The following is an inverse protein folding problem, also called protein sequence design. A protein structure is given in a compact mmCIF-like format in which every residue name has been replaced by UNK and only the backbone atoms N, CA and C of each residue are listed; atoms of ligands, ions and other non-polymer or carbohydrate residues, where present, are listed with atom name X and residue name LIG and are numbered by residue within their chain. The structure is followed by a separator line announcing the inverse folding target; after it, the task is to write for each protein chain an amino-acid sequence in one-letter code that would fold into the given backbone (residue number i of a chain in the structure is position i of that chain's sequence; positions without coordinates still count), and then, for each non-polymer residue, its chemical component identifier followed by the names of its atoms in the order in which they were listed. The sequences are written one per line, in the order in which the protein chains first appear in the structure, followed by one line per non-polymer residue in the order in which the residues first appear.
data_IF_949751150711
#
_entry.id   IF_949751150711
#
_cell.length_a   1.000
_cell.length_b   1.000
_cell.length_c   1.000
_cell.angle_alpha   90.00
_cell.angle_beta   90.00
_cell.angle_gamma   90.00
#
_symmetry.space_group_name_H-M   'P 1'
#
loop_
_entity.id
_entity.type
_entity.pdbx_description
1 polymer ?
#
# COMPACT_ATOMS: atom_id res chain seq x y z
N UNK A 1 5.42 18.42 -13.49
CA UNK A 1 4.79 17.68 -12.44
C UNK A 1 3.44 17.17 -12.88
N UNK A 2 3.31 15.79 -13.36
CA UNK A 2 2.02 15.68 -13.43
C UNK A 2 1.54 14.07 -12.71
N UNK A 3 0.77 14.91 -12.28
CA UNK A 3 -0.04 13.66 -10.94
C UNK A 3 -1.63 13.57 -11.58
N UNK A 4 -1.73 12.32 -11.36
CA UNK A 4 -3.14 11.86 -12.02
C UNK A 4 -3.45 11.13 -10.78
N UNK A 5 -5.21 11.26 -10.99
CA UNK A 5 -5.99 10.37 -9.42
C UNK A 5 -6.72 9.07 -10.20
N UNK A 6 -5.96 7.79 -9.66
CA UNK A 6 -6.84 6.61 -10.35
C UNK A 6 -7.46 6.01 -9.26
N UNK A 7 -8.63 5.24 -9.28
CA UNK A 7 -9.05 4.56 -8.20
C UNK A 7 -8.80 5.25 -6.89
N UNK A 8 -8.83 6.50 -6.48
CA UNK A 8 -8.58 7.07 -5.66
C UNK A 8 -7.39 7.73 -4.97
N UNK A 9 -6.24 6.88 -5.58
CA UNK A 9 -4.77 7.64 -5.27
C UNK A 9 -3.97 8.71 -6.23
N UNK A 10 -3.72 9.22 -5.73
CA UNK A 10 -2.21 10.19 -6.42
C UNK A 10 -1.12 9.78 -6.67
N UNK A 11 -0.73 9.59 -7.82
CA UNK A 11 0.05 8.91 -8.63
C UNK A 11 0.84 10.17 -9.47
N UNK A 12 2.21 10.85 -9.24
CA UNK A 12 2.99 10.90 -9.89
C UNK A 12 3.66 10.76 -10.94
N UNK A 13 3.58 10.62 -12.02
CA UNK A 13 4.27 9.91 -13.19
C UNK A 13 5.65 10.30 -13.78
N UNK A 14 6.28 11.61 -13.10
CA UNK A 14 7.27 12.27 -13.23
C UNK A 14 8.76 11.11 -12.85
N UNK A 15 9.47 11.65 -13.79
CA UNK A 15 11.17 10.80 -12.81
C UNK A 15 10.97 10.61 -12.13
N UNK A 16 11.14 10.01 -10.92
CA UNK A 16 12.08 10.18 -9.27
C UNK A 16 11.06 10.02 -8.58
N UNK A 17 11.76 9.53 -7.01
CA UNK A 17 10.99 9.37 -6.03
C UNK A 17 10.41 10.45 -5.21
N UNK A 18 9.42 10.38 -5.04
CA UNK A 18 9.00 11.33 -3.76
C UNK A 18 8.33 12.80 -4.66
N UNK A 19 7.63 12.83 -5.73
CA UNK A 19 7.13 14.27 -5.71
C UNK A 19 5.45 14.68 -5.71
N UNK A 20 4.83 13.58 -4.88
CA UNK A 20 3.27 14.14 -4.34
C UNK A 20 3.70 15.28 -3.37
N UNK A 21 3.15 16.02 -3.56
CA UNK A 21 2.66 17.07 -2.60
C UNK A 21 2.53 16.66 -1.02
N UNK A 22 2.42 17.87 -0.24
CA UNK A 22 2.00 17.06 1.60
C UNK A 22 0.71 16.13 1.68
N UNK A 23 -0.72 17.05 0.91
CA UNK A 23 -1.31 16.73 0.61
C UNK A 23 -1.86 15.34 0.10
N UNK A 24 -1.49 15.43 -1.26
CA UNK A 24 -1.44 14.07 -1.79
C UNK A 24 -0.81 12.69 -0.86
N UNK A 25 0.49 13.06 -0.61
CA UNK A 25 1.08 11.93 0.53
C UNK A 25 0.13 11.41 1.48
N UNK A 26 -0.57 12.87 2.08
CA UNK A 26 -1.38 12.50 3.57
C UNK A 26 -2.21 11.98 2.94
N UNK A 27 -3.05 12.35 2.03
CA UNK A 27 -4.22 11.09 1.30
C UNK A 27 -3.85 9.88 1.11
N UNK A 28 -3.31 9.44 0.20
CA UNK A 28 -2.16 8.24 -0.35
C UNK A 28 -2.14 7.87 1.49
N UNK A 29 -1.87 7.67 2.05
CA UNK A 29 -1.31 7.44 3.52
C UNK A 29 -2.15 7.30 4.19
N UNK A 30 -3.23 7.61 4.35
CA UNK A 30 -4.37 7.60 5.22
C UNK A 30 -5.30 6.59 4.49
N UNK A 31 -5.07 6.10 3.45
CA UNK A 31 -5.97 5.50 2.23
C UNK A 31 -5.48 4.05 2.71
N UNK A 32 -3.80 3.95 2.28
CA UNK A 32 -3.66 2.62 2.52
C UNK A 32 -3.59 2.23 4.03
N UNK A 33 -3.47 3.16 5.04
CA UNK A 33 -3.40 2.85 6.63
C UNK A 33 -5.20 1.94 6.72
N UNK A 34 -6.26 2.84 6.51
CA UNK A 34 -7.55 2.45 6.09
C UNK A 34 -7.88 0.77 5.67
N UNK A 35 -7.27 0.84 4.27
CA UNK A 35 -7.09 -0.54 4.03
C UNK A 35 -7.07 -1.19 4.48
N UNK A 36 -5.01 -1.46 5.28
CA UNK A 36 -4.66 -1.92 5.86
C UNK A 36 -5.05 -2.84 7.40
N UNK A 37 -5.76 -1.57 8.41
CA UNK A 37 -6.76 -1.51 9.08
C UNK A 37 -8.05 -2.60 8.78
N UNK A 38 -8.87 -2.33 7.67
CA UNK A 38 -10.06 -3.16 7.53
C UNK A 38 -9.32 -4.72 6.75
N UNK A 39 -8.36 -5.06 7.62
CA UNK A 39 -7.56 -6.29 6.88
C UNK A 39 -7.47 -6.64 8.47
N UNK A 40 -7.83 -6.43 9.54
CA UNK A 40 -7.58 -6.35 11.14
C UNK A 40 -5.94 -6.35 11.53
N UNK A 41 -5.26 -5.46 10.96
CA UNK A 41 -3.93 -5.26 11.34
C UNK A 41 -3.97 -4.21 12.65
N UNK A 42 -3.08 -4.20 13.31
CA UNK A 42 -2.42 -3.08 14.39
C UNK A 42 -2.61 -1.40 13.98
N UNK A 43 -3.36 -0.71 14.11
CA UNK A 43 -2.43 0.99 13.97
C UNK A 43 -1.17 1.40 14.23
N UNK A 44 -0.25 0.21 15.14
CA UNK A 44 0.90 0.54 15.77
C UNK A 44 2.01 -0.18 14.13
N UNK A 45 1.44 -1.74 13.61
CA UNK A 45 2.06 -2.06 12.74
C UNK A 45 1.54 -1.22 11.38
N UNK A 46 0.43 -1.04 11.30
CA UNK A 46 0.29 -0.04 10.39
C UNK A 46 1.37 1.12 9.88
N UNK A 47 1.37 2.07 11.13
CA UNK A 47 2.31 3.06 11.17
C UNK A 47 3.82 2.67 10.75
N UNK A 48 4.60 1.56 11.37
CA UNK A 48 5.78 0.97 10.98
C UNK A 48 5.77 0.83 9.79
N UNK A 49 4.91 0.59 9.03
CA UNK A 49 4.41 0.22 7.40
C UNK A 49 4.71 1.30 7.00
N UNK A 50 3.58 2.43 6.72
CA UNK A 50 3.82 3.74 6.35
C UNK A 50 4.98 4.67 6.82
N UNK A 51 5.87 4.15 7.71
CA UNK A 51 6.85 5.17 7.87
C UNK A 51 7.73 4.49 6.66
N UNK A 52 8.18 3.23 6.20
CA UNK A 52 8.85 2.77 5.10
C UNK A 52 8.48 3.42 3.72
N UNK A 53 6.96 2.65 3.63
CA UNK A 53 6.39 3.69 2.35
C UNK A 53 6.43 4.87 2.24
N UNK A 54 6.70 5.53 2.82
CA UNK A 54 6.83 6.57 2.90
C UNK A 54 8.52 7.68 2.57
N UNK A 55 9.33 7.05 3.26
CA UNK A 55 10.66 6.57 3.35
C UNK A 55 11.04 5.80 1.70
N UNK A 56 10.86 5.38 1.02
CA UNK A 56 10.77 3.84 -0.29
C UNK A 56 10.22 4.69 -1.48
N UNK A 57 8.90 5.29 -1.34
CA UNK A 57 7.98 5.68 -2.47
C UNK A 57 7.80 7.21 -2.33
N UNK A 58 7.70 7.60 -0.95
CA UNK A 58 6.90 8.84 -0.91
C UNK A 58 5.36 8.61 -1.07
N UNK A 59 4.96 7.44 -0.77
CA UNK A 59 3.41 6.96 -0.50
C UNK A 59 2.67 7.14 -2.20
N UNK A 60 3.80 7.51 -3.22
CA UNK A 60 3.33 7.18 -4.69
C UNK A 60 3.20 5.51 -5.07
N UNK A 61 2.16 5.14 -5.21
CA UNK A 61 2.41 3.61 -6.06
C UNK A 61 2.96 3.45 -7.42
N UNK A 62 3.27 4.80 -8.57
CA UNK A 62 3.65 4.70 -9.61
C UNK A 62 4.88 5.00 -9.59
N UNK A 63 5.16 4.93 -8.10
CA UNK A 63 7.13 4.78 -7.71
C UNK A 63 7.88 4.12 -8.33
N UNK A 64 8.88 4.71 -9.28
CA UNK A 64 9.91 3.35 -9.85
C UNK A 64 11.43 3.81 -9.71
N UNK A 65 12.19 3.07 -9.04
CA UNK A 65 14.23 3.37 -9.30
C UNK A 65 14.14 3.50 -10.60
N UNK A 66 15.14 4.46 -10.46
CA UNK A 66 15.95 5.16 -12.01
C UNK A 66 17.17 4.30 -12.72
N UNK A 67 17.49 4.39 -13.44
CA UNK A 67 16.77 4.69 -14.72
C UNK A 67 15.88 3.94 -14.96
N UNK A 68 14.46 3.97 -15.57
CA UNK A 68 13.63 3.56 -16.25
C UNK A 68 13.42 3.46 -17.46
N UNK A 69 13.10 2.36 -18.38
CA UNK A 69 13.26 2.57 -19.80
C UNK A 69 12.09 3.39 -21.13
N UNK A 70 10.91 3.66 -19.95
CA UNK A 70 10.02 4.20 -20.67
C UNK A 70 9.76 5.58 -20.51
N UNK A 71 10.56 6.31 -19.79
CA UNK A 71 10.48 8.10 -19.60
C UNK A 71 9.56 8.08 -18.50
N UNK A 72 9.10 9.42 -19.09
CA UNK A 72 7.68 10.14 -17.85
C UNK A 72 6.42 10.00 -18.24
N UNK A 73 6.08 8.45 -18.18
CA UNK A 73 4.69 8.24 -18.10
C UNK A 73 4.38 6.94 -17.60
N UNK A 74 3.57 6.46 -17.25
CA UNK A 74 3.03 5.30 -16.48
C UNK A 74 2.50 4.18 -17.54
N UNK A 75 3.84 3.04 -17.69
CA UNK A 75 3.40 1.95 -19.31
C UNK A 75 2.18 1.16 -18.18
N UNK A 76 1.83 0.33 -18.85
CA UNK A 76 0.44 -0.52 -18.75
C UNK A 76 1.91 -1.93 -18.14
N UNK A 77 0.71 -3.07 -17.84
CA UNK A 77 2.00 -4.39 -17.51
C UNK A 77 2.65 -4.84 -19.08
N UNK A 78 1.94 -4.94 -19.82
CA UNK A 78 2.52 -5.33 -21.30
C UNK A 78 3.89 -4.12 -21.50
N UNK A 79 4.14 -3.42 -21.37
CA UNK A 79 4.43 -2.70 -21.34
C UNK A 79 6.12 -2.88 -21.09
N UNK A 80 5.87 -2.80 -19.05
CA UNK A 80 6.71 -3.00 -18.67
C UNK A 80 7.29 -4.70 -18.81
N UNK A 81 6.46 -5.26 -19.04
CA UNK A 81 6.93 -7.16 -19.50
C UNK A 81 7.97 -6.93 -20.44
N UNK A 82 7.53 -5.87 -21.45
CA UNK A 82 8.36 -6.90 -22.86
C UNK A 82 10.04 -5.33 -22.50
N UNK A 83 10.22 -4.89 -21.01
CA UNK A 83 11.47 -4.34 -20.62
C UNK A 83 12.58 -5.30 -20.04
N UNK A 84 13.79 -4.85 -19.81
CA UNK A 84 14.61 -5.49 -18.83
C UNK A 84 14.78 -5.11 -17.75
N UNK A 85 13.56 -4.25 -17.32
CA UNK A 85 13.64 -3.82 -15.86
C UNK A 85 13.38 -4.54 -14.84
N UNK A 86 14.68 -4.66 -13.61
CA UNK A 86 14.66 -5.34 -13.07
C UNK A 86 14.96 -4.72 -11.73
N UNK A 87 14.74 -3.10 -11.35
CA UNK A 87 14.58 -2.27 -10.29
C UNK A 87 13.30 -2.23 -9.69
N UNK A 88 13.06 -1.48 -8.05
CA UNK A 88 12.20 -1.30 -7.75
C UNK A 88 11.37 -0.51 -7.82
N UNK A 89 9.91 -1.16 -7.63
CA UNK A 89 8.66 -0.16 -8.42
C UNK A 89 7.78 -0.44 -6.68
N UNK A 90 6.77 0.42 -6.83
CA UNK A 90 5.80 0.54 -6.17
C UNK A 90 6.39 1.33 -4.73
N UNK A 91 5.06 0.96 -3.84
CA UNK A 91 5.14 1.48 -2.75
C UNK A 91 6.04 0.69 -1.85
N UNK A 92 6.58 -0.60 -1.82
CA UNK A 92 8.23 -0.92 -1.11
C UNK A 92 9.03 -1.25 -1.92
N UNK A 93 8.94 -0.74 -3.15
CA UNK A 93 10.14 -0.90 -4.13
C UNK A 93 10.09 -2.38 -3.97
N UNK A 94 9.41 -3.03 -4.56
CA UNK A 94 9.46 -4.68 -4.85
C UNK A 94 10.20 -4.48 -6.19
N UNK A 95 11.31 -5.74 -5.60
CA UNK A 95 12.81 -5.81 -6.47
C UNK A 95 12.83 -7.18 -6.64
N UNK A 96 13.28 -7.59 -8.00
CA UNK A 96 13.03 -7.46 -9.13
C UNK A 96 11.20 -6.70 -9.16
N UNK A 97 11.04 -5.72 -9.25
CA UNK A 97 9.88 -4.51 -9.66
C UNK A 97 8.53 -5.51 -11.00
N UNK A 98 9.21 -5.92 -12.01
CA UNK A 98 8.54 -6.40 -12.73
C UNK A 98 8.09 -7.97 -13.02
N UNK A 99 9.04 -8.68 -12.06
CA UNK A 99 8.56 -10.04 -11.58
C UNK A 99 7.72 -9.98 -10.22
N UNK A 100 8.13 -9.02 -9.64
CA UNK A 100 7.52 -9.42 -8.10
C UNK A 100 5.90 -8.35 -8.15
N UNK A 101 5.76 -7.30 -8.31
CA UNK A 101 5.27 -6.76 -8.85
C UNK A 101 4.14 -6.48 -10.74
N UNK A 102 4.73 -6.33 -11.29
CA UNK A 102 4.06 -6.59 -12.19
C UNK A 102 3.57 -7.60 -12.79
N UNK A 103 4.24 -8.55 -13.08
CA UNK A 103 3.99 -10.01 -13.62
C UNK A 103 2.61 -10.60 -12.39
N UNK A 104 3.30 -10.59 -11.59
CA UNK A 104 1.66 -10.69 -10.42
C UNK A 104 0.62 -10.01 -10.77
N UNK A 105 0.78 -8.82 -11.01
CA UNK A 105 -0.63 -7.73 -10.79
C UNK A 105 -1.12 -8.13 -12.81
N UNK A 106 -0.05 -8.52 -13.52
CA UNK A 106 -1.00 -9.14 -14.93
C UNK A 106 -1.49 -10.13 -14.81
N UNK A 107 -0.88 -11.35 -13.94
CA UNK A 107 -1.85 -12.90 -13.64
C UNK A 107 -2.62 -12.64 -13.26
N UNK A 108 -3.16 -11.08 -12.32
CA UNK A 108 -4.59 -11.03 -12.28
C UNK A 108 -5.17 -10.31 -13.02
N UNK A 109 -5.23 -10.30 -13.76
CA UNK A 109 -5.64 -8.25 -14.39
C UNK A 109 -5.79 -7.67 -13.43
N UNK A 110 -4.82 -6.98 -13.09
CA UNK A 110 -5.09 -5.71 -12.23
C UNK A 110 -3.50 -5.00 -13.09
N UNK A 111 -3.87 -3.69 -12.68
CA UNK A 111 -2.47 -2.90 -12.98
C UNK A 111 -1.62 -2.57 -11.87
N UNK A 112 -0.46 -2.32 -12.03
CA UNK A 112 0.87 -2.52 -11.07
C UNK A 112 0.93 -0.81 -10.17
N UNK A 113 0.55 -0.12 -10.93
CA UNK A 113 0.55 0.92 -10.19
C UNK A 113 -0.92 1.61 -9.85
N UNK A 114 -1.91 0.43 -9.47
CA UNK A 114 -2.66 0.57 -8.73
C UNK A 114 -2.82 0.21 -7.21
N UNK A 115 -2.98 1.68 -6.41
CA UNK A 115 -2.66 1.43 -4.98
C UNK A 115 -3.49 -0.06 -4.44
N UNK A 116 -4.34 0.18 -4.84
CA UNK A 116 -5.23 -1.04 -4.19
C UNK A 116 -4.57 -2.36 -4.79
N UNK A 117 -3.98 -2.54 -5.84
CA UNK A 117 -3.26 -3.83 -6.25
C UNK A 117 -2.14 -4.04 -6.01
N UNK A 118 -1.05 -2.99 -5.11
CA UNK A 118 0.19 -3.25 -4.43
C UNK A 118 -0.49 -3.46 -3.09
N UNK A 119 -2.00 -2.66 -2.09
CA UNK A 119 -2.44 -3.68 -0.98
C UNK A 119 -2.89 -5.31 -1.10
N UNK A 120 -3.09 -5.18 -2.40
CA UNK A 120 -3.29 -6.82 -2.39
C UNK A 120 -2.24 -7.71 -2.51
N UNK A 121 -1.05 -7.06 -2.96
CA UNK A 121 0.06 -7.84 -3.23
C UNK A 121 1.09 -7.95 -2.17
N UNK A 122 0.93 -7.03 -1.18
CA UNK A 122 1.39 -6.87 0.31
C UNK A 122 0.40 -7.92 1.19
N UNK A 123 -0.87 -7.89 1.49
CA UNK A 123 -1.61 -9.15 1.60
C UNK A 123 -1.67 -10.33 1.49
N UNK A 124 -0.86 -10.72 0.12
CA UNK A 124 -0.38 -11.93 -0.16
C UNK A 124 0.82 -12.36 0.53
N UNK A 125 1.53 -11.81 0.35
CA UNK A 125 2.36 -11.97 0.75
C UNK A 125 2.65 -12.25 2.27
N UNK A 126 1.56 -11.20 3.15
CA UNK A 126 1.52 -11.81 4.56
C UNK A 126 0.90 -13.08 4.59
N UNK A 127 -0.06 -13.90 3.83
CA UNK A 127 -0.73 -14.57 3.88
C UNK A 127 -0.23 -16.03 3.25
N UNK A 128 0.86 -15.94 2.47
CA UNK A 128 1.45 -16.40 1.94
C UNK A 128 3.46 -17.16 2.50
N UNK A 129 3.71 -16.12 3.62
CA UNK A 129 4.71 -15.79 4.25
C UNK A 129 5.80 -15.39 3.59
N UNK A 130 5.59 -14.78 2.27
CA UNK A 130 6.10 -14.29 1.40
C UNK A 130 7.17 -13.23 2.40
N UNK A 131 8.23 -12.58 1.36
CA UNK A 131 9.23 -12.01 2.11
C UNK A 131 9.54 -12.01 3.45
N UNK A 132 8.83 -12.01 4.31
CA UNK A 132 8.96 -12.04 6.03
C UNK A 132 8.77 -12.97 6.68
N UNK A 133 9.10 -13.53 7.23
CA UNK A 133 8.87 -14.70 8.67
C UNK A 133 8.24 -13.47 9.22
N UNK A 134 7.09 -14.29 10.02
CA UNK A 134 6.38 -13.92 11.31
C UNK A 134 5.66 -12.88 11.00
N UNK A 135 5.03 -12.67 10.14
CA UNK A 135 3.58 -11.58 9.39
C UNK A 135 2.76 -11.56 10.49
N UNK A 136 2.35 -12.41 10.92
CA UNK A 136 1.37 -12.77 11.90
C UNK A 136 1.44 -12.38 13.23
N UNK A 137 2.84 -12.60 13.79
CA UNK A 137 3.65 -11.30 14.77
C UNK A 137 3.35 -10.33 14.24
N UNK A 138 3.89 -9.88 13.34
CA UNK A 138 3.79 -8.59 13.25
C UNK A 138 2.51 -8.07 13.12
N UNK A 139 1.47 -7.94 11.96
CA UNK A 139 0.51 -7.48 11.62
C UNK A 139 -0.29 -7.44 13.03
N UNK A 140 -0.35 -8.16 14.30
CA UNK A 140 -1.38 -8.15 15.35
C UNK A 140 -0.26 -6.93 16.59
N UNK A 141 0.57 -7.27 16.27
CA UNK A 141 1.45 -5.84 17.18
C UNK A 141 1.18 -5.20 17.98
N UNK A 142 1.12 -4.42 18.80
CA UNK A 142 1.22 -3.17 19.35
C UNK A 142 1.62 -2.22 20.12
N UNK A 143 3.24 -2.82 19.84
CA UNK A 143 4.65 -2.08 20.22
C UNK A 143 4.44 -0.83 19.30
N UNK A 144 5.68 -0.14 19.45
CA UNK A 144 6.37 1.43 19.47
C UNK A 144 5.97 1.10 17.81
N UNK A 145 5.46 2.17 17.54
CA UNK A 145 5.53 1.97 16.01
C UNK A 145 7.06 2.22 15.10
N UNK A 146 7.68 3.40 16.02
CA UNK A 146 9.34 3.27 15.57
C UNK A 146 9.80 2.13 15.41
N UNK A 147 9.64 1.28 16.36
CA UNK A 147 10.86 -0.23 16.52
C UNK A 147 9.77 -1.26 15.67
N UNK A 148 8.65 -1.26 15.06
CA UNK A 148 7.53 -2.04 14.16
C UNK A 148 8.33 -1.36 12.77
N UNK A 149 8.78 -0.43 12.81
CA UNK A 149 9.51 0.32 11.37
C UNK A 149 10.78 -0.17 11.26
N UNK A 150 11.43 -0.34 12.26
CA UNK A 150 12.91 -1.31 12.13
C UNK A 150 12.73 -2.03 11.37
N UNK A 151 11.69 -3.09 12.65
CA UNK A 151 11.54 -4.34 12.19
C UNK A 151 11.33 -5.00 10.69
N UNK A 152 10.11 -4.39 10.03
CA UNK A 152 9.57 -4.26 8.79
C UNK A 152 11.06 -3.79 7.89
N UNK A 153 11.95 -2.86 8.24
CA UNK A 153 13.13 -2.53 6.90
C UNK A 153 14.06 -3.84 7.47
N UNK A 154 14.31 -3.95 8.40
CA UNK A 154 14.98 -5.25 8.75
C UNK A 154 14.81 -6.75 8.00
N UNK A 155 13.56 -7.05 8.46
CA UNK A 155 12.88 -8.24 7.92
C UNK A 155 12.38 -8.48 6.54
N UNK A 156 11.32 -7.39 6.01
CA UNK A 156 11.11 -7.28 4.67
C UNK A 156 11.47 -6.97 3.75
N UNK A 157 12.27 -5.62 3.92
CA UNK A 157 12.88 -4.91 2.77
C UNK A 157 14.16 -5.56 2.89
N UNK A 158 15.04 -5.64 4.12
CA UNK A 158 16.32 -6.30 3.98
C UNK A 158 17.70 -5.42 3.20
N UNK A 159 17.36 -4.53 3.51
CA UNK A 159 18.78 -3.23 2.88
C UNK A 159 19.99 -4.02 3.60
N UNK A 160 21.17 -3.40 2.95
CA UNK A 160 22.74 -3.59 3.72
C UNK A 160 22.86 -2.68 5.10
N UNK A 161 23.75 -3.50 5.66
CA UNK A 161 24.03 -2.72 6.69
C UNK A 161 23.89 -0.90 6.75
N UNK A 162 24.43 -0.93 5.92
CA UNK A 162 25.00 0.55 5.71
C UNK A 162 23.69 1.65 5.34
N UNK A 163 23.12 0.89 4.18
CA UNK A 163 21.55 1.61 3.91
C UNK A 163 20.61 1.25 5.66
N UNK A 164 20.61 0.25 6.44
CA UNK A 164 20.39 0.49 7.62
C UNK A 164 20.96 1.81 8.22
N UNK A 165 21.93 1.86 8.54
CA UNK A 165 21.88 3.44 9.26
C UNK A 165 21.83 4.90 8.60
N UNK A 166 21.61 4.40 7.32
CA UNK A 166 21.54 5.61 6.81
C UNK A 166 19.85 6.25 6.77
N UNK A 167 19.32 5.04 6.86
CA UNK A 167 17.80 5.13 6.54
C UNK A 167 16.97 4.70 7.63
N UNK A 168 17.20 4.47 8.53
CA UNK A 168 16.48 3.96 9.89
C UNK A 168 15.94 5.17 10.39
N UNK A 169 16.92 6.04 11.12
CA UNK A 169 16.13 7.20 11.73
C UNK A 169 15.12 7.84 11.20
N UNK A 170 15.16 7.89 9.55
CA UNK A 170 13.76 8.63 9.03
C UNK A 170 12.53 7.68 9.12
N UNK A 171 13.16 6.43 8.95
CA UNK A 171 11.74 5.56 8.92
C UNK A 171 11.03 5.67 9.91
N UNK A 172 11.78 5.48 11.13
CA UNK A 172 11.26 5.64 12.75
C UNK A 172 10.52 6.64 13.12
N UNK A 173 11.00 8.05 12.53
CA UNK A 173 10.56 9.37 12.21
C UNK A 173 8.94 9.44 11.77
N UNK A 174 9.32 9.06 10.90
CA UNK A 174 8.11 8.55 9.71
C UNK A 174 7.29 7.88 10.53
N UNK A 175 7.57 6.67 11.42
CA UNK A 175 6.25 5.83 11.98
C UNK A 175 5.76 6.62 13.11
N UNK A 176 6.90 7.14 13.68
CA UNK A 176 6.02 7.69 14.33
C UNK A 176 4.78 9.25 14.27
N UNK A 177 5.24 9.69 13.66
CA UNK A 177 4.26 11.09 12.85
C UNK A 177 3.19 10.01 12.14
N UNK A 178 3.20 9.13 11.15
CA UNK A 178 1.79 8.27 11.09
C UNK A 178 1.29 7.92 11.98
N UNK A 179 1.78 7.22 13.24
CA UNK A 179 0.69 6.69 14.56
C UNK A 179 0.16 7.88 14.62
N UNK A 180 0.77 9.20 14.91
CA UNK A 180 0.01 10.61 15.54
C UNK A 180 -1.34 11.06 14.96
N UNK A 181 -1.06 10.93 13.15
CA UNK A 181 -1.95 11.14 12.23
C UNK A 181 -3.46 9.83 12.22
N UNK A 182 -3.11 8.15 12.67
CA UNK A 182 -4.24 7.37 12.40
C UNK A 182 -4.43 6.81 13.41
N UNK A 183 -3.99 7.29 14.49
CA UNK A 183 -4.66 6.49 15.90
C UNK A 183 -5.85 6.65 16.49
N UNK A 184 -6.23 6.29 16.50
CA UNK A 184 -8.29 6.20 17.06
C UNK A 184 -8.98 6.84 15.60
N UNK A 185 -8.39 7.57 14.48
CA UNK A 185 -9.17 8.10 13.27
C UNK A 185 -9.75 7.06 12.60
N UNK A 186 -8.71 5.31 12.43
CA UNK A 186 -9.16 4.57 11.60
C UNK A 186 -10.99 3.97 11.94
N UNK A 187 -11.59 3.90 10.78
CA UNK A 187 -12.97 3.38 11.18
C UNK A 187 -12.98 1.74 10.52
N UNK A 188 -14.16 1.41 11.35
CA UNK A 188 -14.08 -0.85 10.56
C UNK A 188 -14.56 -0.69 9.87
N UNK A 189 -15.02 -0.07 8.40
CA UNK A 189 -15.55 -0.09 7.58
C UNK A 189 -17.07 -1.24 7.41
N UNK A 190 -16.56 -2.52 7.90
CA UNK A 190 -17.16 -3.76 8.03
C UNK A 190 -18.84 -3.80 8.66
N UNK A 191 -18.51 -2.51 10.05
CA UNK A 191 -20.36 -2.32 10.51
C UNK A 191 -20.59 -1.76 8.99
N UNK A 192 -20.41 -0.67 8.15
CA UNK A 192 -21.03 -0.11 7.11
C UNK A 192 -21.60 -1.23 6.11
N UNK A 193 -21.01 -2.28 5.35
CA UNK A 193 -21.50 -3.30 4.95
C UNK A 193 -22.45 -4.12 5.40
N UNK A 194 -22.54 -4.70 6.36
CA UNK A 194 -23.58 -5.11 6.55
C UNK A 194 -24.87 -4.45 7.09
N UNK A 195 -24.69 -2.84 7.47
CA UNK A 195 -25.86 -2.28 7.54
C UNK A 195 -26.45 -1.62 6.28
N UNK A 196 -25.99 -1.51 5.01
CA UNK A 196 -26.29 -1.44 3.60
C UNK A 196 -26.83 -2.68 3.24
N UNK A 197 -26.61 -3.90 3.72
CA UNK A 197 -27.15 -4.99 2.97
C UNK A 197 -28.38 -5.37 3.46
N UNK A 198 -28.44 -5.26 5.14
CA UNK A 198 -29.81 -5.48 5.49
C UNK A 198 -31.07 -4.29 5.56
N UNK A 199 -30.59 -3.50 4.83
CA UNK A 199 -31.05 -1.66 4.47
C UNK A 199 -32.11 -2.34 3.08
N UNK A 200 -30.88 -3.18 2.02
CA UNK A 200 -31.32 -3.14 1.10
C UNK A 200 -32.50 -4.99 0.77
N UNK A 201 -32.49 -5.60 1.79
CA UNK A 201 -33.45 -6.55 1.73
C UNK A 201 -34.66 -6.45 2.50
N UNK A 202 -34.90 -5.55 3.20
CA UNK A 202 -35.88 -5.13 3.53
C UNK A 202 -36.87 -4.07 2.73
N UNK A 203 -36.54 -4.22 1.54
CA UNK A 203 -37.07 -3.08 0.45
C UNK A 203 -37.43 -4.12 -0.44
N UNK A 204 -37.31 -5.36 -0.76
CA UNK A 204 -37.71 -6.63 -1.71
C UNK A 204 -39.26 -7.30 -0.96
N UNK A 205 -39.89 -7.12 0.09
CA UNK A 205 -40.95 -7.52 0.84
C UNK A 205 -42.29 -6.28 0.57
N UNK A 206 -42.63 -6.12 -0.93
CA UNK A 206 -44.21 -5.72 -0.44
C UNK A 206 -44.93 -7.01 -1.03
N UNK A 207 -45.78 -7.10 0.02
CA UNK A 207 -47.32 -8.18 -0.64
C UNK A 207 -47.90 -8.27 -1.84
N UNK A 208 -47.68 -9.22 -2.15
CA UNK A 208 -48.76 -8.74 -3.24
C UNK A 208 -50.26 -9.03 -2.95
N UNK A 209 -51.08 -7.88 -3.18
CA UNK A 209 -52.49 -8.25 -2.89
C UNK A 209 -53.12 -8.96 -4.43
N UNK A 210 -53.79 -9.81 -3.32
CA UNK A 210 -54.58 -11.15 -4.66
C UNK A 210 -56.14 -10.17 -5.18
N UNK A 211 -56.37 -9.74 -5.73
CA UNK A 211 -57.65 -9.68 -6.37
C UNK A 211 -58.05 -10.77 -7.18
N UNK A 212 -59.11 -11.14 -6.16
CA UNK A 212 -60.32 -12.01 -7.19
C UNK A 212 -61.30 -11.07 -7.81
#
# INVERSE_FOLDING_TARGET
MQTILYHGWYINVDYGLGTLTSDEILSNGMRLAQLLYNMGWTENCIAGILGNVHGESGMNPGSTETPRPWGDYLPDNDEVLQTSYLRGMGFTQWTPGRTKLVQWADDLDLLWYDGNTQVKRLKWECDNGEQMGGWQWFIHNTGDPADLAEYFLRQYERPTPEQIEESLPIRRAYATMWYGRIHGKLKNSIRLMMFSKQSRDRKVMKPRCQQM
#
